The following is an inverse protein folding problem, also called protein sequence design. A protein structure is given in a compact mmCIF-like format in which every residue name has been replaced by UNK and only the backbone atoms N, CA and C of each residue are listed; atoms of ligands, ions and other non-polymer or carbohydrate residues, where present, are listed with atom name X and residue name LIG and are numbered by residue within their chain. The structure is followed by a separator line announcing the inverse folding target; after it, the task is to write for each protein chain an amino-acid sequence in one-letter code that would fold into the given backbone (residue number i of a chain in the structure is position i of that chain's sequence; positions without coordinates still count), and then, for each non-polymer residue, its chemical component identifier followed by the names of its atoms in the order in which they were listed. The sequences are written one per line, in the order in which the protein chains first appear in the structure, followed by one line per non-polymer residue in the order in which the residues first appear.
data_IF_017192271340
#
_entry.id   IF_017192271340
#
_cell.length_a   1.000
_cell.length_b   1.000
_cell.length_c   1.000
_cell.angle_alpha   90.00
_cell.angle_beta   90.00
_cell.angle_gamma   90.00
#
_symmetry.space_group_name_H-M   'P 1'
#
loop_
_entity.id
_entity.type
_entity.pdbx_description
1 polymer ?
#
# COMPACT_ATOMS: atom_id res chain seq x y z
N UNK A 1 -22.51 -35.17 3.25
CA UNK A 1 -21.91 -34.49 1.96
C UNK A 1 -21.65 -33.31 2.73
N UNK A 2 -20.58 -32.91 2.64
CA UNK A 2 -20.39 -31.28 2.72
C UNK A 2 -20.41 -30.73 1.52
N UNK A 3 -21.66 -30.29 1.29
CA UNK A 3 -21.39 -29.06 -0.08
C UNK A 3 -20.14 -28.28 0.19
N UNK A 4 -19.12 -28.38 -0.17
CA UNK A 4 -17.94 -27.05 -0.45
C UNK A 4 -18.49 -26.10 -1.33
N UNK A 5 -19.01 -25.63 -0.99
CA UNK A 5 -19.58 -24.02 -2.03
C UNK A 5 -18.22 -23.38 -1.61
N UNK A 6 -16.97 -23.68 -2.67
CA UNK A 6 -15.71 -23.04 -2.44
C UNK A 6 -16.23 -21.20 -2.37
N UNK A 7 -15.42 -20.79 -0.98
CA UNK A 7 -15.60 -19.34 -0.86
C UNK A 7 -14.71 -18.71 -2.01
N UNK A 8 -15.17 -17.94 -2.95
CA UNK A 8 -14.05 -17.88 -3.74
C UNK A 8 -12.76 -17.20 -2.89
N UNK A 9 -11.56 -17.15 -3.90
CA UNK A 9 -10.30 -17.26 -2.72
C UNK A 9 -10.00 -15.86 -3.01
N UNK A 10 -9.38 -15.48 -1.43
CA UNK A 10 -9.26 -14.17 -1.38
C UNK A 10 -8.65 -13.77 -2.31
N UNK A 11 -8.24 -11.87 -2.54
CA UNK A 11 -7.26 -11.56 -3.94
C UNK A 11 -5.69 -12.16 -3.30
N UNK A 12 -5.31 -11.53 -2.01
CA UNK A 12 -3.76 -12.23 -1.46
C UNK A 12 -4.04 -13.76 -1.43
N UNK A 13 -4.44 -14.87 -1.26
CA UNK A 13 -4.23 -16.01 -1.60
C UNK A 13 -3.86 -16.36 -3.11
N UNK A 14 -4.81 -15.41 -4.10
CA UNK A 14 -4.30 -15.74 -5.25
C UNK A 14 -2.74 -15.17 -5.49
N UNK A 15 -2.69 -13.89 -4.82
CA UNK A 15 -1.14 -13.44 -5.35
C UNK A 15 -0.15 -14.14 -4.39
N UNK A 16 -0.55 -15.19 -3.43
CA UNK A 16 0.45 -15.60 -2.79
C UNK A 16 0.76 -16.87 -3.38
N UNK A 17 0.14 -17.62 -4.38
CA UNK A 17 -0.10 -18.51 -5.07
C UNK A 17 1.14 -18.20 -6.38
N UNK A 18 0.94 -17.10 -7.16
CA UNK A 18 1.81 -16.59 -7.86
C UNK A 18 3.21 -16.42 -7.11
N UNK A 19 3.50 -15.82 -6.20
CA UNK A 19 5.00 -15.78 -5.59
C UNK A 19 5.36 -17.34 -5.39
N UNK A 20 4.73 -17.93 -4.52
CA UNK A 20 4.68 -19.62 -4.64
C UNK A 20 5.34 -20.24 -5.55
N UNK A 21 4.85 -20.31 -6.55
CA UNK A 21 4.90 -20.82 -7.95
C UNK A 21 6.64 -20.52 -8.37
N UNK A 22 6.82 -18.83 -8.37
CA UNK A 22 7.95 -18.21 -8.50
C UNK A 22 9.17 -18.70 -8.12
N UNK A 23 9.44 -18.73 -6.70
CA UNK A 23 10.21 -19.30 -5.75
C UNK A 23 10.03 -20.47 -5.70
N UNK A 24 8.92 -20.94 -6.32
CA UNK A 24 9.40 -22.70 -6.11
C UNK A 24 10.53 -23.13 -7.06
N UNK A 25 10.23 -22.49 -8.38
CA UNK A 25 10.99 -22.67 -9.72
C UNK A 25 12.40 -22.10 -9.33
N UNK A 26 12.66 -21.25 -8.61
CA UNK A 26 13.80 -20.83 -8.47
C UNK A 26 14.38 -21.49 -7.06
N UNK A 27 13.69 -23.05 -6.23
CA UNK A 27 14.11 -23.63 -5.38
C UNK A 27 14.43 -22.87 -3.79
N UNK A 28 13.24 -21.83 -3.93
CA UNK A 28 13.80 -20.81 -2.96
C UNK A 28 12.44 -20.99 -1.71
N UNK A 29 11.38 -22.24 -2.05
CA UNK A 29 10.00 -21.94 -1.82
C UNK A 29 10.15 -21.86 -0.13
N UNK A 30 11.21 -22.06 0.69
CA UNK A 30 11.35 -22.23 2.06
C UNK A 30 11.24 -21.05 2.24
N UNK A 31 12.11 -20.04 2.00
CA UNK A 31 12.29 -18.60 2.45
C UNK A 31 11.02 -17.71 1.58
N UNK A 32 10.37 -18.26 0.83
CA UNK A 32 9.29 -17.47 0.52
C UNK A 32 8.11 -17.74 1.33
N UNK A 33 7.71 -18.93 2.02
CA UNK A 33 6.94 -19.23 3.33
C UNK A 33 7.29 -18.40 4.12
N UNK A 34 8.61 -18.42 4.53
CA UNK A 34 9.25 -17.75 5.99
C UNK A 34 8.82 -15.87 6.01
N UNK A 35 9.20 -15.41 4.87
CA UNK A 35 9.06 -14.06 4.61
C UNK A 35 6.97 -13.74 4.46
N UNK A 36 6.61 -14.94 3.59
CA UNK A 36 5.39 -14.53 3.51
C UNK A 36 4.34 -14.63 4.86
N UNK A 37 5.02 -15.48 5.78
CA UNK A 37 4.30 -15.59 6.81
C UNK A 37 4.40 -14.17 8.06
N UNK A 38 6.23 -13.55 8.14
CA UNK A 38 6.26 -12.65 8.42
C UNK A 38 5.03 -11.04 8.51
N UNK A 39 4.79 -10.85 6.67
CA UNK A 39 4.29 -10.08 5.81
C UNK A 39 2.44 -10.72 6.48
N UNK A 40 2.20 -11.74 6.41
CA UNK A 40 0.88 -11.61 6.99
C UNK A 40 0.85 -11.25 8.36
N UNK A 41 1.52 -11.95 9.00
CA UNK A 41 1.36 -11.77 10.40
C UNK A 41 1.49 -10.15 11.03
N UNK A 42 2.82 -9.75 10.47
CA UNK A 42 2.22 -8.08 10.23
C UNK A 42 1.61 -6.94 10.04
N UNK A 43 0.78 -7.24 9.34
CA UNK A 43 -0.25 -7.00 7.84
C UNK A 43 -1.41 -7.40 8.75
N UNK A 44 -1.54 -8.32 9.86
CA UNK A 44 -2.77 -8.20 10.49
C UNK A 44 -2.86 -7.42 11.85
N UNK A 45 -1.52 -7.38 11.86
CA UNK A 45 -1.39 -6.23 13.69
C UNK A 45 -1.72 -4.97 13.20
N UNK A 46 -1.09 -4.18 11.87
CA UNK A 46 -1.20 -3.14 11.61
C UNK A 46 -2.31 -2.74 10.82
N UNK A 47 -2.97 -2.92 9.67
CA UNK A 47 -4.43 -2.77 9.14
C UNK A 47 -4.99 -2.94 9.55
N UNK A 48 -6.53 -2.33 9.42
CA UNK A 48 -8.02 -2.58 10.18
C UNK A 48 -8.68 -2.04 8.94
N UNK A 49 -8.63 -2.83 7.47
CA UNK A 49 -9.84 -2.35 6.57
C UNK A 49 -10.89 -2.38 7.24
N UNK A 50 -11.81 -1.60 6.63
CA UNK A 50 -13.25 -1.85 6.38
C UNK A 50 -13.95 -2.90 5.17
N UNK A 51 -13.10 -3.18 4.50
CA UNK A 51 -13.49 -4.38 3.79
C UNK A 51 -12.35 -4.97 3.37
N UNK A 52 -11.92 -6.48 2.95
CA UNK A 52 -11.27 -7.24 2.05
C UNK A 52 -10.44 -7.54 3.26
N UNK A 53 -9.64 -7.84 3.33
CA UNK A 53 -7.90 -8.19 4.38
C UNK A 53 -7.28 -7.10 4.40
N UNK A 54 -6.27 -7.59 5.64
CA UNK A 54 -5.07 -6.26 6.08
C UNK A 54 -4.18 -6.71 4.85
N UNK A 55 -3.64 -8.48 3.83
CA UNK A 55 -3.33 -8.17 2.79
C UNK A 55 -3.88 -7.29 1.56
N UNK A 56 -4.98 -7.37 1.14
CA UNK A 56 -5.59 -6.85 0.30
C UNK A 56 -5.30 -5.11 0.51
N UNK A 57 -5.33 -4.97 1.44
CA UNK A 57 -4.93 -3.44 2.04
C UNK A 57 -3.54 -3.00 1.56
N UNK A 58 -2.83 -3.42 1.58
CA UNK A 58 -1.37 -3.79 1.69
C UNK A 58 -1.19 -3.59 -0.21
N UNK A 59 -2.01 -4.34 -0.92
CA UNK A 59 -1.15 -4.77 -2.01
C UNK A 59 -2.00 -3.58 -2.65
N UNK A 60 -3.75 -2.76 -2.23
CA UNK A 60 -3.93 -2.03 -2.60
C UNK A 60 -3.14 -0.80 -2.92
N UNK A 61 -2.58 -0.64 -1.60
CA UNK A 61 -1.43 0.90 -1.62
C UNK A 61 -0.15 0.47 -2.49
N UNK A 62 -0.01 -0.53 -2.66
CA UNK A 62 1.27 -0.93 -3.72
C UNK A 62 0.67 -0.67 -5.25
N UNK A 63 -0.49 -1.01 -5.65
CA UNK A 63 -1.18 -0.97 -6.96
C UNK A 63 -1.09 0.50 -7.07
N UNK A 64 -1.51 1.73 -5.95
CA UNK A 64 -1.34 2.99 -6.14
C UNK A 64 0.03 3.25 -6.66
N UNK A 65 1.05 2.84 -6.24
CA UNK A 65 2.34 3.37 -6.76
C UNK A 65 2.39 2.46 -7.97
N UNK A 66 2.35 1.66 -8.12
CA UNK A 66 2.45 1.01 -9.52
C UNK A 66 1.92 1.56 -10.24
N UNK A 67 0.48 2.50 -10.51
CA UNK A 67 -0.28 3.26 -10.95
C UNK A 67 0.64 4.59 -11.45
N UNK A 68 0.91 4.74 -10.26
CA UNK A 68 1.78 6.50 -10.73
C UNK A 68 2.67 6.40 -11.33
N UNK A 69 3.98 4.95 -11.35
CA UNK A 69 5.16 4.62 -11.84
C UNK A 69 4.74 4.41 -13.38
N UNK A 70 3.61 4.02 -13.94
CA UNK A 70 3.07 3.65 -15.39
C UNK A 70 2.48 5.01 -15.85
N UNK A 71 2.14 5.83 -14.81
CA UNK A 71 1.35 7.41 -15.30
C UNK A 71 0.10 7.18 -15.43
N UNK A 72 -0.44 6.25 -14.75
CA UNK A 72 -2.24 5.65 -14.81
C UNK A 72 -3.05 6.73 -14.38
N UNK A 73 -3.35 8.05 -15.11
CA UNK A 73 -4.40 8.88 -14.35
C UNK A 73 -6.25 8.87 -14.23
N UNK A 74 -6.48 7.36 -14.67
CA UNK A 74 -7.78 7.35 -14.41
C UNK A 74 -8.18 7.09 -12.87
N UNK A 75 -9.16 7.59 -13.25
CA UNK A 75 -10.11 7.93 -11.53
C UNK A 75 -11.10 7.36 -11.58
N UNK A 76 -10.99 5.71 -12.37
CA UNK A 76 -11.66 4.50 -11.59
C UNK A 76 -10.18 3.46 -12.09
N UNK A 77 -10.60 2.82 -10.72
CA UNK A 77 -9.63 1.78 -10.65
C UNK A 77 -10.36 0.59 -10.47
N UNK A 78 -9.49 -0.65 -11.73
CA UNK A 78 -9.92 -1.57 -12.15
C UNK A 78 -9.82 -2.58 -10.32
N UNK A 79 -10.38 -3.33 -10.18
CA UNK A 79 -10.81 -4.28 -9.18
C UNK A 79 -9.22 -5.01 -8.48
N UNK A 80 -8.98 -4.87 -7.63
CA UNK A 80 -7.54 -5.54 -7.04
C UNK A 80 -6.45 -6.74 -8.28
N UNK A 81 -7.50 -7.74 -7.98
CA UNK A 81 -7.59 -8.84 -8.75
C UNK A 81 -7.40 -8.34 -10.28
N UNK A 82 -8.32 -7.86 -11.01
CA UNK A 82 -7.85 -7.10 -12.28
C UNK A 82 -6.82 -6.96 -12.85
N UNK A 83 -6.21 -5.53 -11.55
CA UNK A 83 -4.85 -5.08 -11.81
C UNK A 83 -3.89 -5.60 -12.27
N UNK A 84 -3.58 -7.35 -10.93
CA UNK A 84 -2.78 -7.77 -11.00
C UNK A 84 -2.32 -8.93 -11.76
N UNK A 85 -3.65 -9.51 -12.01
CA UNK A 85 -4.06 -10.48 -13.37
C UNK A 85 -3.68 -10.02 -14.59
N UNK A 86 -3.31 -8.56 -14.74
CA UNK A 86 -2.89 -8.39 -16.26
C UNK A 86 -1.56 -8.35 -16.50
N UNK A 87 -1.10 -8.61 -17.69
CA UNK A 87 -0.43 -9.14 -17.99
C UNK A 87 0.66 -10.44 -17.51
N UNK A 88 -0.34 -11.76 -17.39
CA UNK A 88 -0.29 -12.67 -16.62
C UNK A 88 0.33 -12.77 -15.31
N UNK A 89 -0.26 -11.69 -14.19
CA UNK A 89 0.31 -11.72 -13.08
C UNK A 89 1.99 -10.97 -13.03
N UNK A 90 2.54 -10.43 -14.61
CA UNK A 90 3.71 -9.92 -14.03
C UNK A 90 4.42 -8.96 -13.23
N UNK A 91 3.64 -8.23 -12.49
CA UNK A 91 4.08 -7.65 -11.14
C UNK A 91 4.34 -8.25 -10.38
N UNK A 92 3.98 -9.42 -9.96
CA UNK A 92 4.01 -10.25 -9.01
C UNK A 92 5.62 -11.38 -8.99
N UNK A 93 5.90 -11.54 -11.14
CA UNK A 93 6.96 -12.13 -10.71
C UNK A 93 8.24 -11.07 -10.90
N UNK A 94 8.47 -9.79 -10.76
CA UNK A 94 9.58 -9.10 -10.39
C UNK A 94 10.19 -9.36 -9.33
N UNK A 95 11.37 -9.13 -9.53
CA UNK A 95 12.39 -9.31 -7.91
C UNK A 95 12.21 -8.30 -6.65
N UNK A 96 11.78 -7.11 -7.44
CA UNK A 96 12.16 -6.49 -6.69
C UNK A 96 10.34 -6.20 -5.59
N UNK A 97 9.16 -6.86 -6.22
CA UNK A 97 7.91 -7.01 -5.90
C UNK A 97 7.70 -7.19 -4.31
N UNK A 98 8.05 -8.26 -3.65
CA UNK A 98 8.29 -8.57 -2.62
C UNK A 98 9.10 -7.84 -1.35
N UNK A 99 10.45 -7.72 -1.64
CA UNK A 99 10.93 -6.75 -1.21
C UNK A 99 10.31 -5.07 -0.98
N UNK A 100 9.82 -4.62 -1.83
CA UNK A 100 8.85 -3.70 -2.24
C UNK A 100 7.70 -3.79 -0.72
N UNK A 101 7.03 -4.34 -0.72
CA UNK A 101 5.77 -5.08 -0.50
C UNK A 101 6.12 -5.21 1.22
N UNK A 102 7.42 -5.48 2.02
CA UNK A 102 7.91 -5.93 3.30
C UNK A 102 8.60 -4.60 3.44
N UNK A 103 9.11 -3.67 2.61
CA UNK A 103 9.52 -2.44 3.12
C UNK A 103 8.58 -1.28 3.32
N UNK A 104 7.12 -1.32 2.58
CA UNK A 104 6.08 -0.76 2.90
C UNK A 104 5.28 -0.97 4.00
N UNK A 105 5.43 -2.45 3.85
CA UNK A 105 4.72 -3.03 5.48
C UNK A 105 5.22 -2.43 6.77
N UNK A 106 6.72 -2.15 6.72
CA UNK A 106 7.90 -1.96 7.73
C UNK A 106 7.79 -0.69 8.13
N UNK A 107 7.67 0.37 7.20
CA UNK A 107 7.03 1.84 7.11
C UNK A 107 5.97 1.71 8.12
N UNK A 108 4.76 1.40 7.17
CA UNK A 108 3.46 1.50 7.92
C UNK A 108 3.49 0.77 9.30
N UNK A 109 3.91 -0.18 9.70
CA UNK A 109 4.32 -0.64 11.14
C UNK A 109 5.08 0.96 11.99
N UNK A 110 6.28 1.54 11.71
CA UNK A 110 6.95 2.25 11.96
C UNK A 110 5.89 3.34 11.91
N UNK A 111 4.88 3.79 11.54
CA UNK A 111 4.00 5.11 10.96
C UNK A 111 2.79 4.84 12.27
N UNK A 112 2.03 3.32 12.34
CA UNK A 112 1.21 2.92 13.39
C UNK A 112 2.48 2.91 15.01
N UNK A 113 3.50 2.57 15.06
CA UNK A 113 4.03 3.10 16.64
C UNK A 113 4.55 4.06 16.86
N UNK A 114 4.86 5.08 15.66
CA UNK A 114 4.91 6.44 15.81
C UNK A 114 6.69 6.15 16.04
N UNK A 115 7.18 5.37 15.31
CA UNK A 115 8.52 5.15 16.00
C UNK A 115 9.72 5.61 14.81
N UNK A 116 10.79 5.98 15.03
CA UNK A 116 11.65 6.59 13.90
C UNK A 116 11.34 7.75 13.09
N UNK A 117 10.79 8.29 13.86
CA UNK A 117 10.37 9.88 13.23
C UNK A 117 10.29 10.87 14.18
N UNK A 118 11.12 12.01 13.40
CA UNK A 118 11.19 13.49 14.15
C UNK A 118 9.80 13.37 15.12
N UNK A 119 9.40 14.33 16.26
CA UNK A 119 8.83 14.62 16.82
C UNK A 119 7.63 15.56 15.53
N UNK A 120 8.32 16.20 14.83
CA UNK A 120 7.70 17.44 14.16
C UNK A 120 6.79 16.56 13.18
N UNK A 121 7.56 14.85 12.12
CA UNK A 121 7.16 14.24 11.46
C UNK A 121 5.80 13.53 11.95
N UNK A 122 6.45 13.09 13.41
CA UNK A 122 5.45 12.13 13.88
C UNK A 122 3.88 13.19 14.61
N UNK A 123 4.30 14.58 15.05
CA UNK A 123 2.70 15.72 15.06
C UNK A 123 2.05 15.05 13.83
N UNK A 124 2.33 15.37 12.29
CA UNK A 124 1.71 15.61 11.06
C UNK A 124 1.38 14.18 10.73
N UNK A 125 1.49 13.01 10.93
CA UNK A 125 1.19 11.92 11.12
C UNK A 125 -0.11 11.41 11.96
N UNK A 126 0.35 12.12 13.67
CA UNK A 126 -1.04 12.02 14.27
C UNK A 126 -1.82 13.14 13.87
N UNK A 127 -1.81 13.98 13.60
CA UNK A 127 -3.48 14.86 12.58
C UNK A 127 -3.66 14.13 11.47
N UNK A 128 -2.70 13.55 10.42
CA UNK A 128 -3.38 12.81 9.49
C UNK A 128 -4.13 11.61 9.91
N UNK A 129 -4.02 10.98 10.86
CA UNK A 129 -4.96 10.01 11.19
C UNK A 129 -6.51 10.28 12.18
N UNK A 130 -6.67 11.63 11.66
CA UNK A 130 -8.05 12.43 12.34
C UNK A 130 -8.10 12.81 10.85
N UNK A 131 -7.91 12.60 9.84
CA UNK A 131 -7.98 13.43 8.56
C UNK A 131 -9.94 12.36 7.81
N UNK A 132 -10.44 13.04 7.33
CA UNK A 132 -11.85 12.60 6.78
C UNK A 132 -12.09 11.19 6.04
N UNK A 133 -11.10 10.65 5.74
CA UNK A 133 -10.97 9.85 4.96
C UNK A 133 -9.44 9.05 5.23
N UNK A 134 -9.38 7.81 4.76
CA UNK A 134 -7.73 7.17 4.04
C UNK A 134 -6.68 7.77 3.10
N UNK A 135 -7.27 8.14 2.26
CA UNK A 135 -6.68 8.57 0.82
C UNK A 135 -5.11 9.46 1.26
N UNK A 136 -5.07 10.00 2.13
CA UNK A 136 -3.97 10.18 2.31
C UNK A 136 -2.32 9.07 2.28
N UNK A 137 -2.99 7.87 3.15
CA UNK A 137 -2.33 6.77 3.09
C UNK A 137 -1.84 6.03 1.60
N UNK A 138 -2.59 6.44 0.90
CA UNK A 138 -2.20 5.85 -1.16
C UNK A 138 -1.19 6.99 -1.32
N UNK A 139 -1.44 8.18 -0.74
CA UNK A 139 -0.64 9.11 -1.24
C UNK A 139 0.79 8.97 -0.51
N UNK A 140 1.34 9.06 0.99
CA UNK A 140 1.99 8.68 1.41
C UNK A 140 2.53 7.34 1.07
N UNK A 141 2.20 5.94 1.29
CA UNK A 141 2.68 4.78 0.44
C UNK A 141 3.38 4.94 -0.74
N UNK A 142 2.78 5.66 -2.21
CA UNK A 142 3.30 6.24 -3.28
C UNK A 142 4.54 6.75 -3.26
N UNK A 143 4.83 7.53 -1.91
CA UNK A 143 5.48 8.77 -2.22
C UNK A 143 6.99 8.09 -0.90
N UNK A 144 6.88 7.21 -0.45
CA UNK A 144 7.44 6.62 0.42
C UNK A 144 8.42 5.64 -0.67
N UNK A 145 7.52 4.61 -1.25
CA UNK A 145 8.20 3.51 -2.51
C UNK A 145 9.29 4.37 -3.59
N UNK A 146 9.21 5.85 -3.62
CA UNK A 146 9.32 6.49 -5.00
C UNK A 146 11.02 7.00 -4.35
N UNK A 147 10.66 7.49 -2.87
CA UNK A 147 11.79 8.54 -1.89
C UNK A 147 12.61 7.90 -1.55
N UNK A 148 12.46 6.51 -0.70
CA UNK A 148 13.27 6.26 0.38
C UNK A 148 14.62 5.74 -0.51
N UNK A 149 15.67 5.60 0.67
CA UNK A 149 17.01 5.28 0.30
C UNK A 149 16.95 3.40 0.02
N UNK A 150 18.21 2.84 0.01
CA UNK A 150 18.32 1.06 -0.40
C UNK A 150 18.13 0.81 1.14
N UNK A 151 18.20 1.45 2.10
CA UNK A 151 18.01 0.98 3.71
C UNK A 151 16.71 1.16 4.10
N UNK A 152 15.28 1.70 3.53
CA UNK A 152 14.22 2.13 3.14
C UNK A 152 13.79 3.15 4.45
N UNK A 153 14.86 3.87 4.03
CA UNK A 153 14.55 5.38 5.05
C UNK A 153 14.04 6.41 4.18
N UNK A 154 13.83 7.81 4.85
CA UNK A 154 13.54 8.90 4.50
C UNK A 154 14.17 10.03 5.14
N UNK A 155 14.35 11.17 4.00
CA UNK A 155 15.26 12.38 4.45
C UNK A 155 13.81 12.73 5.19
N UNK A 156 14.23 13.27 6.44
CA UNK A 156 13.34 14.15 7.89
C UNK A 156 12.74 15.55 7.40
N UNK A 157 13.41 16.06 6.59
CA UNK A 157 13.43 17.00 5.95
C UNK A 157 12.47 17.04 4.92
N UNK A 158 12.52 16.28 3.91
CA UNK A 158 11.24 15.99 2.94
C UNK A 158 10.20 15.43 3.19
N UNK A 159 10.63 14.39 4.29
CA UNK A 159 8.93 13.55 4.66
C UNK A 159 8.11 14.95 5.54
N UNK A 160 8.81 15.73 6.41
CA UNK A 160 8.15 16.56 6.83
C UNK A 160 7.26 17.46 5.93
N UNK A 161 8.15 18.09 5.02
CA UNK A 161 7.78 19.04 4.02
C UNK A 161 6.35 18.48 3.28
N UNK A 162 6.29 17.73 2.51
CA UNK A 162 5.64 16.61 2.35
C UNK A 162 4.28 16.13 2.87
N UNK A 163 4.31 15.98 4.23
CA UNK A 163 3.04 15.61 4.75
C UNK A 163 2.59 17.00 5.49
N UNK A 164 3.41 18.02 5.50
CA UNK A 164 2.52 19.56 5.03
C UNK A 164 1.79 19.63 3.90
N UNK A 165 2.22 19.38 2.91
CA UNK A 165 1.81 19.25 2.16
C UNK A 165 0.31 18.49 1.62
N UNK A 166 0.51 17.60 2.34
CA UNK A 166 -0.75 16.76 1.97
C UNK A 166 -1.84 16.96 3.06
N UNK A 167 -1.25 17.66 4.13
CA UNK A 167 -2.29 17.64 5.23
C UNK A 167 -3.40 19.08 4.75
N UNK A 168 -2.49 19.75 4.16
CA UNK A 168 -3.18 21.13 4.06
C UNK A 168 -4.22 20.66 2.72
N UNK A 169 -3.76 20.15 1.82
CA UNK A 169 -4.55 19.47 0.61
C UNK A 169 -5.62 18.90 0.86
N UNK A 170 -5.42 17.90 1.67
CA UNK A 170 -6.96 16.70 2.19
C UNK A 170 -7.56 17.20 3.04
N UNK A 171 -6.91 18.35 3.76
CA UNK A 171 -8.27 19.07 4.51
C UNK A 171 -9.10 20.41 3.91
N UNK A 172 -8.22 20.60 3.42
CA UNK A 172 -8.92 21.90 2.25
C UNK A 172 -9.70 21.47 1.16
N UNK A 173 -9.24 20.58 0.77
CA UNK A 173 -10.35 19.83 0.01
C UNK A 173 -11.51 18.99 0.68
N UNK A 174 -11.26 18.54 1.70
CA UNK A 174 -12.57 18.34 2.76
C UNK A 174 -13.56 19.16 3.08
N UNK A 175 -13.04 20.25 3.11
CA UNK A 175 -14.12 21.80 3.58
C UNK A 175 -14.51 22.11 2.52
N UNK A 176 -14.50 21.96 1.53
CA UNK A 176 -14.75 22.23 0.09
C UNK A 176 -15.79 21.48 -0.40
N UNK A 177 -15.15 20.11 -0.39
CA UNK A 177 -16.23 19.20 -1.05
C UNK A 177 -16.05 18.16 0.11
N UNK A 178 -17.38 17.86 1.09
CA UNK A 178 -17.22 16.70 2.09
C UNK A 178 -17.52 15.19 1.70
N UNK A 179 -17.65 15.34 0.28
CA UNK A 179 -17.96 13.45 0.35
C UNK A 179 -16.59 12.54 0.11
N UNK A 180 -16.79 11.97 0.72
CA UNK A 180 -15.63 10.68 1.00
C UNK A 180 -15.49 10.68 -0.34
N UNK A 181 -15.61 10.14 -1.24
CA UNK A 181 -15.12 9.86 -2.58
C UNK A 181 -15.07 11.07 -3.38
N UNK A 182 -15.20 12.40 -3.27
CA UNK A 182 -14.75 13.14 -3.85
C UNK A 182 -13.36 13.63 -4.10
N UNK A 183 -12.36 13.39 -2.79
CA UNK A 183 -10.92 13.16 -2.59
C UNK A 183 -10.51 12.66 -3.96
N UNK A 184 -10.57 11.42 -4.51
CA UNK A 184 -10.50 10.32 -5.78
C UNK A 184 -9.90 10.93 -6.92
N UNK A 185 -11.24 11.71 -7.02
CA UNK A 185 -11.01 12.71 -8.57
C UNK A 185 -9.33 13.25 -8.19
N UNK A 186 -8.99 14.28 -7.16
CA UNK A 186 -7.63 14.67 -7.80
C UNK A 186 -6.59 14.37 -6.83
N UNK A 187 -6.77 13.10 -6.16
CA UNK A 187 -5.57 12.34 -5.72
C UNK A 187 -5.19 11.04 -6.19
N UNK A 188 -5.66 10.96 -7.44
CA UNK A 188 -4.81 9.71 -8.84
C UNK A 188 -3.92 10.73 -9.58
N UNK A 189 -4.33 11.46 -9.66
CA UNK A 189 -4.05 11.98 -10.64
C UNK A 189 -2.25 12.90 -9.86
N UNK A 190 -2.32 13.45 -8.58
CA UNK A 190 -1.42 13.72 -7.50
C UNK A 190 -0.72 13.09 -7.22
N UNK A 191 -1.06 11.32 -7.45
CA UNK A 191 -0.25 10.28 -7.20
C UNK A 191 1.32 10.89 -8.19
N UNK A 192 1.08 10.77 -8.95
CA UNK A 192 1.90 10.56 -10.54
C UNK A 192 2.76 11.76 -10.44
N UNK A 193 2.45 13.17 -10.15
CA UNK A 193 3.05 14.51 -10.28
C UNK A 193 3.97 14.79 -8.80
#
# INVERSE_FOLDING_TARGET
TLNDRGLPLADADIFKSQFYKRFSIEGRKDEFVARWKVLEETANLIFKPTSGTPLDELFTRYMYYRRAKKGIRDTTTKSLRDFYSDSSYEILREDATLDDLESLLDFWKRVDAQEGFSERVARRLFVLNYAPNGMWAYLLSTWFLAKRNAKGELDDKELYDFLCYITGFIYAYSLERPGVNALRGPVYPALID
#
